data_IF_806646695934
#
_entry.id   IF_806646695934
#
_cell.length_a   1.000
_cell.length_b   1.000
_cell.length_c   1.000
_cell.angle_alpha   90.00
_cell.angle_beta   90.00
_cell.angle_gamma   90.00
#
_symmetry.space_group_name_H-M   'P 1'
#
loop_
_entity.id
_entity.type
_entity.pdbx_description
1 polymer ?
#
# COMPACT_ATOMS: atom_id res chain seq x y z
N UNK A 1 -0.79 -37.42 2.80
CA UNK A 1 0.48 -36.97 3.12
C UNK A 1 1.02 -35.39 2.29
N UNK A 2 0.27 -35.08 1.48
CA UNK A 2 0.53 -33.44 1.09
C UNK A 2 0.64 -32.34 1.30
N UNK A 3 0.39 -32.33 3.15
CA UNK A 3 0.12 -31.08 3.16
C UNK A 3 1.67 -30.57 4.27
N UNK A 4 2.49 -31.37 3.92
CA UNK A 4 3.72 -30.91 4.49
C UNK A 4 4.82 -29.95 3.42
N UNK A 5 4.58 -30.12 2.41
CA UNK A 5 5.72 -29.61 1.34
C UNK A 5 4.61 -28.26 1.01
N UNK A 6 3.88 -27.83 1.54
CA UNK A 6 3.08 -26.58 1.29
C UNK A 6 3.74 -25.29 2.11
N UNK A 7 4.58 -25.62 3.12
CA UNK A 7 5.24 -24.22 3.85
C UNK A 7 6.89 -24.52 2.96
N UNK A 8 7.14 -25.08 2.38
CA UNK A 8 8.86 -25.23 2.11
C UNK A 8 8.61 -24.26 0.96
N UNK A 9 7.85 -24.52 0.05
CA UNK A 9 8.14 -24.06 -1.04
C UNK A 9 7.73 -21.91 -1.10
N UNK A 10 7.37 -22.13 0.02
CA UNK A 10 6.54 -20.69 0.24
C UNK A 10 8.55 -19.97 0.52
N UNK A 11 9.07 -20.51 1.25
CA UNK A 11 10.44 -20.09 1.92
C UNK A 11 11.72 -20.08 0.74
N UNK A 12 11.16 -20.82 -0.05
CA UNK A 12 12.41 -20.99 -0.77
C UNK A 12 12.21 -20.10 -1.80
N UNK A 13 10.85 -19.54 -2.56
CA UNK A 13 10.71 -18.23 -3.66
C UNK A 13 10.89 -16.93 -2.46
N UNK A 14 10.93 -16.86 -1.25
CA UNK A 14 11.11 -15.64 -0.62
C UNK A 14 12.33 -15.05 -0.05
N UNK A 15 12.87 -16.58 0.03
CA UNK A 15 14.48 -16.33 0.47
C UNK A 15 15.56 -15.73 -0.77
N UNK A 16 14.81 -16.81 -1.97
CA UNK A 16 15.80 -16.26 -3.06
C UNK A 16 15.38 -14.21 -3.40
N UNK A 17 14.54 -13.76 -3.01
CA UNK A 17 14.30 -12.26 -2.98
C UNK A 17 14.61 -11.64 -2.20
N UNK A 18 15.14 -11.67 -0.88
CA UNK A 18 15.91 -11.08 0.22
C UNK A 18 17.39 -11.25 0.32
N UNK A 19 17.95 -11.86 -0.62
CA UNK A 19 19.30 -12.06 -0.72
C UNK A 19 19.79 -10.76 -1.82
N UNK A 20 19.30 -10.26 -2.42
CA UNK A 20 19.14 -9.60 -3.65
C UNK A 20 19.15 -7.85 -3.58
N UNK A 21 17.95 -7.74 -2.63
CA UNK A 21 17.90 -6.35 -2.49
C UNK A 21 18.51 -6.05 -1.04
N UNK A 22 19.34 -5.46 -1.41
CA UNK A 22 19.88 -3.77 0.19
C UNK A 22 18.85 -3.33 0.16
N UNK A 23 18.12 -3.85 1.72
CA UNK A 23 17.73 -2.69 2.27
C UNK A 23 18.76 -1.51 2.58
N UNK A 24 19.06 -0.18 1.60
CA UNK A 24 19.66 0.78 1.49
C UNK A 24 18.91 1.67 2.71
N UNK A 25 19.30 2.30 3.89
CA UNK A 25 18.59 3.24 4.94
C UNK A 25 18.63 4.45 3.91
N UNK A 26 17.26 4.28 2.57
CA UNK A 26 17.04 5.52 2.39
C UNK A 26 16.03 6.95 3.19
N UNK A 27 17.06 7.61 4.19
CA UNK A 27 16.51 8.48 4.98
C UNK A 27 15.35 9.08 4.00
N UNK A 28 14.79 9.74 4.70
CA UNK A 28 13.34 10.26 4.58
C UNK A 28 13.58 11.66 4.13
N UNK A 29 13.28 11.68 2.57
CA UNK A 29 13.43 13.31 1.61
C UNK A 29 13.17 13.70 2.67
N UNK A 30 14.50 14.89 3.14
CA UNK A 30 13.96 16.13 3.81
C UNK A 30 13.77 16.88 3.20
N UNK A 31 12.58 16.85 3.13
CA UNK A 31 11.68 18.11 2.57
C UNK A 31 12.12 19.57 2.39
N UNK A 32 13.21 20.11 1.22
CA UNK A 32 14.43 21.30 1.76
C UNK A 32 13.44 22.64 1.45
N UNK A 33 12.20 22.79 2.64
CA UNK A 33 12.36 23.98 2.43
C UNK A 33 12.58 25.10 2.50
N UNK A 34 12.81 25.48 1.24
CA UNK A 34 13.38 26.92 0.52
C UNK A 34 12.96 28.10 1.46
N UNK A 35 13.71 28.56 2.33
CA UNK A 35 13.91 29.65 3.23
C UNK A 35 13.93 30.48 2.49
N UNK A 36 12.77 31.19 1.88
CA UNK A 36 12.76 32.41 1.50
C UNK A 36 13.32 33.61 2.57
N UNK A 37 14.05 34.38 2.24
CA UNK A 37 14.55 34.64 3.48
C UNK A 37 13.95 36.33 3.76
N UNK A 38 14.03 36.09 5.56
CA UNK A 38 13.16 36.96 6.47
C UNK A 38 13.99 38.63 5.89
N UNK A 39 13.00 39.68 5.28
CA UNK A 39 13.61 40.40 5.39
C UNK A 39 12.39 41.16 7.48
N UNK A 40 13.81 41.57 7.83
CA UNK A 40 13.55 42.44 9.34
C UNK A 40 12.95 43.95 8.63
N UNK A 41 11.73 43.51 9.32
CA UNK A 41 11.06 44.90 9.11
C UNK A 41 11.69 45.76 10.18
N UNK A 42 12.57 46.84 9.85
CA UNK A 42 12.89 47.97 10.90
C UNK A 42 11.67 48.79 11.03
N UNK A 43 11.45 49.56 11.62
CA UNK A 43 10.55 51.08 12.04
C UNK A 43 11.26 51.83 11.98
N UNK A 44 10.54 53.29 11.56
CA UNK A 44 11.15 54.22 10.99
C UNK A 44 10.28 55.17 10.63
N UNK A 45 10.04 56.73 10.78
CA UNK A 45 8.73 57.42 10.66
C UNK A 45 9.25 58.44 9.60
N UNK A 46 8.57 59.00 9.22
CA UNK A 46 8.06 59.59 6.98
C UNK A 46 9.15 60.47 6.93
N UNK A 47 9.26 60.68 5.60
CA UNK A 47 9.16 62.08 4.94
C UNK A 47 8.09 61.73 3.59
N UNK A 48 7.74 63.23 3.43
CA UNK A 48 7.19 63.38 2.15
C UNK A 48 8.14 63.79 1.57
N UNK A 49 7.80 63.14 -0.13
CA UNK A 49 8.62 64.23 -1.35
C UNK A 49 7.56 63.62 -2.35
N UNK A 50 7.05 64.68 -2.81
CA UNK A 50 5.52 64.51 -3.63
C UNK A 50 6.67 64.59 -5.65
N UNK A 51 6.71 63.69 -6.10
CA UNK A 51 6.48 63.62 -7.71
C UNK A 51 5.15 62.72 -8.10
N UNK A 52 4.57 63.98 -9.08
CA UNK A 52 3.76 63.63 -10.37
C UNK A 52 4.00 62.98 -11.57
N UNK A 53 2.47 61.89 -12.06
CA UNK A 53 2.63 61.50 -13.24
C UNK A 53 3.09 60.25 -13.68
N UNK A 54 2.47 59.21 -14.31
CA UNK A 54 1.50 59.42 -15.10
C UNK A 54 0.63 57.60 -14.96
N UNK A 55 -0.70 58.04 -15.42
CA UNK A 55 -1.69 56.64 -15.30
C UNK A 55 -1.52 55.96 -16.50
N UNK A 56 -1.56 54.40 -16.19
CA UNK A 56 -1.74 53.27 -17.00
C UNK A 56 -2.91 52.45 -16.12
N UNK A 57 -3.98 52.56 -17.24
CA UNK A 57 -5.64 52.15 -16.63
C UNK A 57 -5.29 50.56 -17.27
N UNK A 58 -5.32 49.80 -15.95
CA UNK A 58 -5.54 48.48 -15.50
C UNK A 58 -6.85 48.33 -14.97
N UNK A 59 -7.23 47.83 -16.49
CA UNK A 59 -8.99 46.76 -16.29
C UNK A 59 -8.82 45.78 -15.20
N UNK A 60 -10.02 45.72 -14.15
CA UNK A 60 -9.83 45.08 -13.09
C UNK A 60 -10.42 43.16 -13.92
N UNK A 61 -9.44 42.63 -14.20
CA UNK A 61 -10.03 41.30 -14.14
C UNK A 61 -10.26 40.52 -13.64
N UNK A 62 -12.06 40.48 -13.83
CA UNK A 62 -12.69 40.12 -13.15
C UNK A 62 -12.05 38.50 -12.54
N UNK A 63 -12.21 38.44 -11.22
CA UNK A 63 -11.42 37.24 -10.96
C UNK A 63 -12.40 36.31 -10.46
N UNK A 64 -13.06 35.46 -11.53
CA UNK A 64 -13.72 34.59 -11.61
C UNK A 64 -13.55 33.40 -10.66
N UNK A 65 -14.01 33.53 -9.44
CA UNK A 65 -14.75 32.30 -8.32
C UNK A 65 -14.96 31.23 -9.33
N UNK A 66 -14.10 30.67 -9.54
CA UNK A 66 -14.62 29.15 -9.78
C UNK A 66 -15.95 28.51 -8.67
N UNK A 67 -16.56 28.54 -9.24
CA UNK A 67 -17.82 27.98 -9.06
C UNK A 67 -17.87 26.43 -8.56
N UNK A 68 -17.22 26.38 -6.97
CA UNK A 68 -17.47 25.00 -6.54
C UNK A 68 -18.34 24.25 -7.33
N UNK A 69 -17.55 23.14 -8.38
CA UNK A 69 -17.62 21.92 -9.08
C UNK A 69 -18.45 21.22 -7.75
N UNK A 70 -19.94 21.04 -8.04
CA UNK A 70 -20.70 19.97 -7.20
C UNK A 70 -20.83 18.74 -7.45
N UNK A 71 -19.52 18.11 -6.60
CA UNK A 71 -19.52 16.92 -6.64
C UNK A 71 -20.29 15.84 -6.27
N UNK A 72 -20.63 14.93 -7.00
CA UNK A 72 -21.48 14.15 -6.56
C UNK A 72 -21.20 13.05 -5.63
N UNK A 73 -22.37 12.55 -4.82
CA UNK A 73 -21.87 11.42 -3.80
C UNK A 73 -22.63 10.44 -4.26
N UNK A 74 -23.22 10.52 -5.71
CA UNK A 74 -24.03 9.17 -6.28
C UNK A 74 -23.19 8.33 -6.86
N UNK A 75 -22.94 7.33 -7.27
CA UNK A 75 -22.58 6.13 -8.31
C UNK A 75 -22.94 6.98 -9.64
N UNK A 76 -22.20 7.78 -10.57
CA UNK A 76 -22.38 7.88 -12.18
C UNK A 76 -21.36 7.30 -12.64
N UNK A 77 -21.84 7.06 -14.09
CA UNK A 77 -21.00 6.21 -15.24
C UNK A 77 -20.12 7.33 -15.78
N UNK A 78 -18.78 6.43 -15.34
CA UNK A 78 -17.38 7.27 -16.70
C UNK A 78 -17.82 6.73 -18.19
N UNK A 79 -18.37 7.84 -18.64
CA UNK A 79 -18.14 6.99 -20.55
C UNK A 79 -17.36 6.62 -20.95
N UNK A 80 -16.92 5.41 -21.69
CA UNK A 80 -16.14 4.77 -22.39
C UNK A 80 -15.61 6.10 -22.97
N UNK A 81 -14.44 5.92 -23.36
CA UNK A 81 -13.70 6.91 -24.64
C UNK A 81 -14.21 6.31 -25.62
N UNK A 82 -14.26 7.24 -26.73
CA UNK A 82 -14.64 6.14 -28.40
C UNK A 82 -12.91 6.00 -29.12
N UNK A 83 -11.71 6.65 -28.65
CA UNK A 83 -10.84 6.07 -29.31
C UNK A 83 -9.67 6.21 -27.88
N UNK A 84 -8.69 5.38 -28.03
CA UNK A 84 -7.72 5.19 -27.31
C UNK A 84 -6.32 6.33 -27.29
N UNK A 85 -6.56 7.78 -28.35
CA UNK A 85 -6.18 8.55 -28.58
C UNK A 85 -5.71 9.44 -27.40
N UNK A 86 -4.66 9.78 -27.06
CA UNK A 86 -4.02 10.43 -26.23
C UNK A 86 -5.01 10.69 -24.36
N UNK A 87 -4.72 9.07 -23.93
CA UNK A 87 -5.63 8.87 -22.76
C UNK A 87 -4.29 9.11 -21.86
N UNK A 88 -2.98 8.86 -21.97
CA UNK A 88 -2.05 8.66 -21.24
C UNK A 88 -2.23 9.42 -19.95
N UNK A 89 -2.69 11.23 -20.32
CA UNK A 89 -2.94 12.06 -19.62
C UNK A 89 -4.40 12.24 -18.74
N UNK A 90 -5.25 11.63 -19.00
CA UNK A 90 -6.31 11.47 -18.51
C UNK A 90 -6.63 10.23 -17.86
N UNK A 91 -6.45 10.46 -16.19
CA UNK A 91 -6.58 9.17 -15.53
C UNK A 91 -8.17 8.56 -15.92
N UNK A 92 -9.13 9.33 -16.35
CA UNK A 92 -10.74 8.47 -16.44
C UNK A 92 -10.67 7.75 -17.72
N UNK A 93 -10.07 8.45 -18.85
CA UNK A 93 -10.12 7.68 -19.90
C UNK A 93 -8.88 6.58 -19.85
N UNK A 94 -7.86 6.67 -19.21
CA UNK A 94 -6.83 5.83 -18.72
C UNK A 94 -7.14 4.10 -18.15
N UNK A 95 -8.07 4.58 -17.06
CA UNK A 95 -9.15 3.03 -16.80
C UNK A 95 -9.36 2.45 -17.64
N UNK A 96 -10.16 3.16 -18.87
CA UNK A 96 -10.59 2.29 -19.74
C UNK A 96 -9.97 1.59 -20.89
N UNK A 97 -8.60 2.20 -21.31
CA UNK A 97 -7.69 2.46 -22.47
C UNK A 97 -6.64 1.13 -21.80
N UNK A 98 -6.52 0.63 -20.23
CA UNK A 98 -5.45 0.33 -19.81
C UNK A 98 -5.96 -0.43 -19.63
N UNK A 99 -6.69 -0.79 -18.96
CA UNK A 99 -7.86 -2.41 -18.84
C UNK A 99 -8.78 -2.53 -19.68
N UNK A 100 -8.21 -3.33 -20.58
CA UNK A 100 -8.52 -3.74 -21.84
C UNK A 100 -8.80 -5.18 -21.61
N UNK A 101 -10.04 -5.80 -22.18
CA UNK A 101 -10.51 -7.45 -22.05
C UNK A 101 -9.11 -8.16 -22.26
N UNK A 102 -8.31 -8.25 -22.93
CA UNK A 102 -7.57 -8.55 -23.23
C UNK A 102 -6.36 -8.49 -22.17
N UNK A 103 -6.10 -6.78 -21.68
CA UNK A 103 -5.02 -6.80 -20.53
C UNK A 103 -5.46 -7.63 -19.34
N UNK A 104 -7.00 -7.41 -19.30
CA UNK A 104 -7.18 -8.56 -17.95
C UNK A 104 -7.10 -10.13 -17.51
N UNK A 105 -7.38 -10.57 -19.04
CA UNK A 105 -7.18 -11.78 -19.19
C UNK A 105 -5.59 -12.24 -19.44
N UNK A 106 -4.63 -11.40 -19.53
CA UNK A 106 -3.48 -11.97 -19.56
C UNK A 106 -2.85 -11.90 -17.83
N UNK A 107 -3.84 -11.01 -17.45
CA UNK A 107 -2.59 -10.91 -15.82
C UNK A 107 -3.94 -12.01 -14.91
N UNK A 108 -4.98 -12.47 -15.76
CA UNK A 108 -5.73 -13.33 -14.87
C UNK A 108 -5.17 -14.76 -14.86
N UNK A 109 -4.19 -15.05 -16.07
CA UNK A 109 -2.92 -15.92 -16.96
C UNK A 109 -1.96 -16.19 -16.35
N UNK A 110 -1.64 -15.15 -15.40
CA UNK A 110 -0.48 -15.03 -14.84
C UNK A 110 -0.73 -15.18 -13.04
N UNK A 111 -1.74 -15.15 -12.54
CA UNK A 111 -1.88 -15.59 -11.38
C UNK A 111 -1.92 -16.67 -10.79
N UNK A 112 -2.47 -17.88 -11.46
CA UNK A 112 -1.74 -19.28 -11.14
C UNK A 112 -0.29 -19.48 -11.09
N UNK A 113 0.82 -18.68 -12.40
CA UNK A 113 2.41 -18.42 -12.07
C UNK A 113 2.87 -17.80 -10.76
N UNK A 114 1.88 -16.92 -10.29
CA UNK A 114 1.89 -16.05 -8.94
C UNK A 114 2.05 -16.61 -7.80
N UNK A 115 0.54 -17.22 -7.79
CA UNK A 115 0.31 -18.00 -6.73
C UNK A 115 0.03 -19.21 -7.26
N UNK A 116 0.66 -19.83 -7.39
CA UNK A 116 0.25 -21.40 -7.90
C UNK A 116 -0.39 -22.55 -6.66
N UNK A 117 -0.15 -21.95 -5.54
CA UNK A 117 -0.98 -22.69 -4.36
C UNK A 117 -1.75 -21.63 -3.59
N UNK A 118 -2.20 -20.83 -4.16
CA UNK A 118 -3.17 -19.87 -3.80
C UNK A 118 -4.91 -20.28 -4.11
N UNK A 119 -5.16 -20.75 -3.03
CA UNK A 119 -6.96 -21.22 -3.16
C UNK A 119 -7.79 -19.92 -2.38
N UNK A 120 -7.62 -19.20 -1.94
CA UNK A 120 -8.49 -18.10 -1.48
C UNK A 120 -8.22 -16.87 -2.10
N UNK A 121 -9.42 -15.72 -1.77
CA UNK A 121 -8.90 -14.37 -2.51
C UNK A 121 -7.69 -13.73 -1.71
N UNK A 122 -7.71 -14.05 -0.34
CA UNK A 122 -7.06 -12.98 0.44
C UNK A 122 -5.51 -14.03 0.34
N UNK A 123 -4.90 -15.00 -0.06
CA UNK A 123 -4.29 -15.67 -0.50
C UNK A 123 -3.32 -14.87 -1.56
N UNK A 124 -3.96 -15.24 -3.00
CA UNK A 124 -4.00 -14.63 -3.99
C UNK A 124 -3.78 -13.06 -4.05
N UNK A 125 -4.32 -12.25 -3.18
CA UNK A 125 -4.00 -10.89 -3.14
C UNK A 125 -2.72 -10.31 -2.88
N UNK A 126 -2.37 -11.26 -1.35
CA UNK A 126 -0.93 -11.43 -0.94
C UNK A 126 -0.01 -11.67 -2.30
N UNK A 127 0.27 -12.74 -2.74
CA UNK A 127 0.86 -13.03 -3.72
C UNK A 127 0.93 -12.00 -4.92
N UNK A 128 0.14 -11.62 -4.87
CA UNK A 128 -0.18 -10.92 -6.13
C UNK A 128 0.67 -8.98 -6.06
N UNK A 129 0.33 -8.86 -4.50
CA UNK A 129 0.95 -7.62 -4.35
C UNK A 129 2.71 -7.98 -3.42
N UNK A 130 3.05 -9.12 -3.37
CA UNK A 130 4.36 -9.57 -3.05
C UNK A 130 5.03 -9.86 -4.25
N UNK A 131 4.55 -9.91 -5.38
CA UNK A 131 4.81 -9.87 -6.48
C UNK A 131 5.31 -8.33 -7.10
N UNK A 132 4.26 -7.77 -6.73
CA UNK A 132 4.49 -6.29 -7.13
C UNK A 132 5.83 -5.71 -6.44
N UNK A 133 5.60 -5.92 -4.91
CA UNK A 133 6.73 -5.44 -4.12
C UNK A 133 8.13 -5.84 -4.44
N UNK A 134 8.19 -6.67 -4.97
CA UNK A 134 9.64 -7.67 -5.24
C UNK A 134 10.17 -7.28 -6.40
N UNK A 135 9.14 -6.76 -7.51
CA UNK A 135 9.45 -6.68 -8.96
C UNK A 135 9.34 -5.51 -9.62
N UNK A 136 8.92 -4.48 -8.92
CA UNK A 136 8.61 -3.05 -8.90
C UNK A 136 8.73 -2.39 -8.17
N UNK A 137 9.34 -1.10 -8.90
CA UNK A 137 9.68 0.50 -8.30
C UNK A 137 9.06 1.39 -8.59
N UNK A 138 8.45 2.35 -7.55
CA UNK A 138 7.79 3.57 -8.10
C UNK A 138 8.50 4.56 -8.48
N UNK A 139 8.15 4.80 -9.82
CA UNK A 139 9.23 5.64 -10.57
C UNK A 139 8.86 7.68 -10.31
N UNK A 140 9.62 7.86 -9.18
CA UNK A 140 9.87 8.61 -8.41
C UNK A 140 9.59 10.07 -9.00
N UNK A 141 10.32 9.80 -10.15
CA UNK A 141 10.54 11.22 -11.51
C UNK A 141 9.38 11.67 -11.77
N UNK A 142 8.93 10.59 -12.23
CA UNK A 142 6.85 10.45 -12.87
C UNK A 142 6.27 11.28 -11.57
N UNK A 143 6.48 10.49 -10.96
CA UNK A 143 5.58 10.51 -9.81
C UNK A 143 5.56 12.48 -9.44
N UNK A 144 6.57 13.04 -9.32
CA UNK A 144 7.13 14.18 -8.13
C UNK A 144 6.26 15.12 -9.99
N UNK A 145 6.59 14.83 -11.22
CA UNK A 145 6.00 15.20 -12.19
C UNK A 145 4.29 15.66 -12.55
N UNK A 146 4.04 14.47 -12.21
CA UNK A 146 2.42 14.52 -11.82
C UNK A 146 1.98 15.43 -10.70
N UNK A 147 2.76 15.20 -9.59
CA UNK A 147 2.41 16.21 -8.63
C UNK A 147 2.36 17.69 -8.82
N UNK A 148 4.03 18.02 -9.93
CA UNK A 148 3.90 19.56 -10.23
C UNK A 148 2.39 19.80 -11.03
N UNK A 149 2.35 19.24 -12.16
CA UNK A 149 1.59 19.45 -13.32
C UNK A 149 -0.12 19.23 -12.63
N UNK A 150 0.16 18.70 -11.58
CA UNK A 150 -1.51 19.00 -10.78
C UNK A 150 -2.44 17.31 -11.67
N UNK A 151 -1.44 16.30 -12.24
CA UNK A 151 -2.45 15.49 -12.39
C UNK A 151 -1.45 14.45 -12.77
N UNK A 152 -2.13 13.07 -12.83
CA UNK A 152 -1.11 11.70 -13.42
C UNK A 152 -0.79 11.88 -15.21
N UNK A 153 0.43 12.10 -15.19
CA UNK A 153 0.96 11.89 -17.11
C UNK A 153 1.44 10.67 -17.41
N UNK A 154 1.55 10.57 -18.76
CA UNK A 154 2.16 9.65 -19.51
C UNK A 154 1.62 8.32 -18.76
N UNK A 155 0.33 7.96 -18.19
CA UNK A 155 0.39 6.37 -17.57
C UNK A 155 0.42 5.16 -18.38
N UNK A 156 0.83 4.38 -18.22
CA UNK A 156 1.06 2.74 -18.46
C UNK A 156 0.27 1.99 -18.32
N UNK A 157 -0.03 1.10 -19.34
CA UNK A 157 -0.64 -0.17 -19.05
C UNK A 157 -0.11 -0.77 -18.24
N UNK A 158 -1.21 -1.80 -17.44
CA UNK A 158 -0.43 -2.66 -16.69
C UNK A 158 0.80 -3.74 -16.98
N UNK A 159 0.80 -3.95 -18.80
CA UNK A 159 2.04 -5.08 -19.38
C UNK A 159 3.04 -4.02 -19.32
N UNK A 160 2.46 -2.68 -19.80
CA UNK A 160 4.02 -1.95 -19.24
C UNK A 160 4.69 -1.64 -18.10
N UNK A 161 3.85 -1.26 -17.37
CA UNK A 161 3.88 -1.33 -15.90
C UNK A 161 4.99 -2.37 -16.03
N UNK A 162 4.54 -3.76 -15.59
CA UNK A 162 5.45 -5.11 -15.51
C UNK A 162 6.55 -5.08 -16.32
N UNK A 163 6.69 -4.88 -17.77
CA UNK A 163 7.73 -4.83 -18.77
C UNK A 163 9.09 -3.76 -18.10
N UNK A 164 8.62 -2.46 -18.17
CA UNK A 164 9.38 -1.85 -17.74
C UNK A 164 9.88 -2.12 -15.88
N UNK A 165 9.12 -2.93 -15.14
CA UNK A 165 9.42 -3.18 -13.90
C UNK A 165 9.25 -2.00 -12.99
N UNK A 166 8.36 -0.95 -12.96
CA UNK A 166 7.68 0.42 -12.68
C UNK A 166 7.41 1.26 -12.86
N UNK A 167 6.73 2.13 -12.42
CA UNK A 167 6.13 3.38 -12.91
C UNK A 167 5.38 4.25 -11.80
N UNK A 168 4.68 5.38 -12.30
CA UNK A 168 4.11 5.94 -11.09
C UNK A 168 3.06 4.84 -10.28
N UNK A 169 2.31 5.83 -9.11
CA UNK A 169 1.15 5.10 -8.05
C UNK A 169 0.08 4.68 -9.14
N UNK A 170 -0.55 5.74 -10.05
CA UNK A 170 -1.20 5.33 -10.98
C UNK A 170 -1.19 4.07 -11.60
N UNK A 171 0.14 4.03 -12.42
CA UNK A 171 0.33 3.00 -13.02
C UNK A 171 0.50 1.55 -12.60
N UNK A 172 1.15 1.65 -11.18
CA UNK A 172 1.03 0.50 -10.37
C UNK A 172 -0.19 0.42 -9.58
N UNK A 173 -1.41 1.02 -9.54
CA UNK A 173 -2.61 0.95 -9.20
C UNK A 173 -3.41 0.30 -9.87
N UNK A 174 -3.26 0.76 -11.39
CA UNK A 174 -3.98 -0.01 -12.67
C UNK A 174 -3.74 -1.52 -12.68
N UNK A 175 -2.14 -1.81 -12.91
CA UNK A 175 -1.83 -3.02 -12.48
C UNK A 175 -2.58 -3.90 -11.21
N UNK A 176 -3.09 -3.25 -10.19
CA UNK A 176 -3.45 -4.03 -9.13
C UNK A 176 -4.83 -3.90 -9.35
N UNK A 177 -5.82 -3.13 -10.10
CA UNK A 177 -6.48 -3.28 -10.16
C UNK A 177 -6.89 -4.32 -11.10
N UNK A 178 -6.27 -4.63 -12.38
CA UNK A 178 -6.51 -5.65 -13.32
C UNK A 178 -6.11 -6.90 -12.42
N UNK A 179 -5.24 -7.01 -11.66
CA UNK A 179 -5.57 -8.31 -11.43
C UNK A 179 -6.76 -8.51 -9.94
N UNK A 180 -7.32 -7.74 -9.26
CA UNK A 180 -8.30 -7.97 -8.40
C UNK A 180 -9.27 -7.74 -9.11
N UNK A 181 -9.71 -7.31 -10.40
CA UNK A 181 -11.18 -7.77 -11.36
C UNK A 181 -10.99 -9.08 -12.07
N UNK A 182 -9.37 -9.99 -11.47
CA UNK A 182 -9.47 -11.35 -12.08
C UNK A 182 -9.64 -12.02 -10.52
N UNK A 183 -9.65 -11.80 -9.53
CA UNK A 183 -10.13 -12.36 -7.82
C UNK A 183 -10.93 -11.70 -7.43
N UNK A 184 -11.65 -10.89 -7.48
CA UNK A 184 -13.35 -10.12 -6.96
C UNK A 184 -13.92 -9.78 -7.79
N UNK A 185 -13.68 -9.64 -9.17
CA UNK A 185 -14.97 -9.40 -10.19
C UNK A 185 -15.26 -7.53 -10.42
N UNK A 186 -14.86 -7.07 -9.09
CA UNK A 186 -14.91 -5.88 -8.81
C UNK A 186 -13.94 -5.05 -8.15
N UNK A 187 -13.28 -4.06 -8.17
CA UNK A 187 -12.00 -3.31 -8.19
C UNK A 187 -12.53 -2.09 -7.81
N UNK A 188 -11.88 -1.66 -6.82
CA UNK A 188 -11.50 -0.01 -6.79
C UNK A 188 -10.41 0.79 -7.02
N UNK A 189 -10.15 1.89 -7.49
CA UNK A 189 -9.53 2.59 -7.51
C UNK A 189 -9.59 4.06 -6.67
N UNK A 190 -8.60 4.62 -5.20
CA UNK A 190 -9.20 5.57 -4.04
C UNK A 190 -8.21 6.63 -4.89
N UNK A 191 -8.68 7.52 -5.29
CA UNK A 191 -8.04 8.73 -5.78
C UNK A 191 -8.13 9.59 -4.46
N UNK A 192 -6.93 10.02 -3.98
CA UNK A 192 -7.23 10.78 -2.75
C UNK A 192 -6.29 12.00 -3.03
N UNK A 193 -7.04 13.28 -2.47
CA UNK A 193 -6.43 14.46 -2.78
C UNK A 193 -6.32 15.17 -1.54
N UNK A 194 -5.30 15.84 -1.41
CA UNK A 194 -5.21 17.05 -0.19
C UNK A 194 -5.36 18.67 -0.91
N UNK A 195 -4.47 18.53 -2.33
CA UNK A 195 -4.68 19.73 -2.89
C UNK A 195 -4.71 19.86 -4.02
N UNK A 196 -4.70 20.65 -5.10
CA UNK A 196 -4.23 20.64 -6.34
C UNK A 196 -2.86 19.95 -7.25
N UNK A 197 -1.97 19.89 -6.23
CA UNK A 197 -0.22 19.24 -6.28
C UNK A 197 -0.50 17.82 -5.45
N UNK A 198 -0.92 17.44 -4.42
CA UNK A 198 -0.76 17.17 -3.88
C UNK A 198 -1.80 15.60 -3.64
N UNK A 199 -1.68 14.71 -4.80
CA UNK A 199 -2.62 13.62 -4.96
C UNK A 199 -2.28 12.28 -4.81
N UNK A 200 -3.12 11.23 -4.70
CA UNK A 200 -2.29 9.74 -4.60
C UNK A 200 -3.31 9.07 -5.13
N UNK A 201 -3.06 8.14 -5.92
CA UNK A 201 -4.01 6.80 -6.25
C UNK A 201 -3.66 5.25 -5.85
N UNK A 202 -4.55 4.77 -4.89
CA UNK A 202 -3.90 3.20 -4.75
C UNK A 202 -5.26 2.20 -5.58
N UNK A 203 -4.89 1.20 -5.61
CA UNK A 203 -6.09 0.06 -6.14
C UNK A 203 -6.71 -0.18 -4.71
N UNK A 204 -7.82 -1.19 -5.02
CA UNK A 204 -8.52 -1.61 -3.69
C UNK A 204 -9.44 -2.39 -4.03
N UNK A 205 -10.20 -3.01 -3.15
CA UNK A 205 -10.95 -4.29 -3.09
C UNK A 205 -11.61 -4.11 -2.14
N UNK A 206 -13.08 -4.62 -2.29
CA UNK A 206 -14.34 -5.14 -1.30
C UNK A 206 -14.45 -6.35 -0.93
N UNK A 207 -13.94 -6.54 0.82
CA UNK A 207 -13.66 -7.86 0.90
C UNK A 207 -14.07 -8.33 2.56
N UNK A 208 -14.91 -9.10 3.27
CA UNK A 208 -14.98 -9.69 3.95
C UNK A 208 -15.67 -8.31 4.94
N UNK A 209 -16.49 -7.72 3.98
CA UNK A 209 -17.27 -6.15 4.98
C UNK A 209 -16.55 -4.70 4.90
N UNK A 210 -15.56 -5.09 4.31
CA UNK A 210 -14.58 -3.81 4.23
C UNK A 210 -13.91 -3.70 3.35
N UNK A 211 -13.42 -1.94 3.10
CA UNK A 211 -12.80 -1.56 1.78
C UNK A 211 -11.16 -1.77 2.19
N UNK A 212 -10.85 -2.48 1.08
CA UNK A 212 -9.62 -2.34 1.42
C UNK A 212 -8.36 -1.83 -0.01
N UNK A 213 -7.38 -1.08 0.54
CA UNK A 213 -6.52 -0.57 -0.38
C UNK A 213 -4.96 -1.13 -0.24
N UNK A 214 -4.39 -0.54 -1.32
CA UNK A 214 -2.66 -1.46 -1.73
C UNK A 214 -2.23 -0.12 -0.81
N UNK A 215 -0.69 -0.28 -0.17
CA UNK A 215 0.23 0.71 -0.07
C UNK A 215 1.25 -0.03 -0.78
N UNK A 216 2.00 0.59 -1.73
CA UNK A 216 3.46 -0.32 -2.06
C UNK A 216 4.48 0.65 -1.32
N UNK A 217 5.23 -0.03 -0.64
CA UNK A 217 5.88 -1.36 -1.10
C UNK A 217 5.72 -2.95 -0.15
N UNK A 218 4.36 -2.05 0.71
CA UNK A 218 3.98 -2.92 1.74
C UNK A 218 3.25 -4.46 1.12
N UNK A 219 3.05 -5.82 0.98
CA UNK A 219 2.63 -6.78 0.43
C UNK A 219 1.16 -7.06 1.05
N UNK A 220 0.62 -6.22 1.72
CA UNK A 220 -0.17 -6.61 2.88
C UNK A 220 -1.06 -5.33 2.34
N UNK A 221 -2.59 -5.73 1.98
CA UNK A 221 -3.59 -4.71 2.06
C UNK A 221 -3.80 -4.02 3.46
N UNK A 222 -4.30 -2.91 3.02
CA UNK A 222 -4.88 -2.32 4.67
C UNK A 222 -6.05 -1.39 4.57
N UNK A 223 -7.12 -1.83 5.71
CA UNK A 223 -8.05 -1.10 5.51
C UNK A 223 -8.13 0.51 5.37
N UNK A 224 -8.97 1.08 4.34
CA UNK A 224 -8.84 2.22 3.30
C UNK A 224 -8.75 3.37 4.35
N UNK A 225 -9.18 3.35 5.81
CA UNK A 225 -9.34 3.99 6.64
C UNK A 225 -7.92 4.48 7.57
N UNK A 226 -7.62 3.29 7.45
CA UNK A 226 -5.85 2.53 8.26
C UNK A 226 -5.32 4.01 7.24
N UNK A 227 -5.28 3.52 5.69
CA UNK A 227 -4.32 4.44 4.85
C UNK A 227 -4.77 5.36 5.22
N UNK A 228 -5.52 6.27 5.47
CA UNK A 228 -6.51 7.91 5.35
C UNK A 228 -5.28 8.10 7.26
N UNK A 229 -5.29 7.41 8.06
CA UNK A 229 -4.62 7.46 9.35
C UNK A 229 -3.40 7.55 9.22
N UNK A 230 -2.42 6.56 8.48
CA UNK A 230 -1.01 6.55 8.31
C UNK A 230 -0.33 7.44 7.02
N UNK A 231 -1.46 8.01 6.28
CA UNK A 231 -1.00 9.15 5.75
C UNK A 231 -1.00 10.78 6.59
N UNK A 232 -1.97 10.59 7.61
CA UNK A 232 -1.53 11.91 8.16
C UNK A 232 -1.51 12.07 9.35
N UNK A 233 -0.68 10.62 10.24
CA UNK A 233 -0.08 10.44 10.76
C UNK A 233 1.69 11.06 10.70
N UNK A 234 2.04 10.15 9.56
CA UNK A 234 3.59 9.98 9.28
C UNK A 234 4.10 10.48 7.64
N UNK A 235 2.80 10.85 6.41
CA UNK A 235 2.92 11.79 5.80
C UNK A 235 2.95 13.01 5.93
N UNK A 236 2.43 13.37 7.05
CA UNK A 236 1.45 14.80 7.32
C UNK A 236 0.51 15.41 6.21
N UNK A 237 0.29 13.74 5.64
CA UNK A 237 -0.96 14.64 4.39
C UNK A 237 -2.40 14.19 4.74
N UNK A 238 -3.32 15.18 4.86
CA UNK A 238 -3.96 15.14 5.24
C UNK A 238 -5.65 15.01 3.96
N UNK A 239 -6.65 14.19 3.70
CA UNK A 239 -7.02 13.63 2.55
C UNK A 239 -8.44 14.34 2.98
N UNK A 240 -8.71 15.33 2.19
CA UNK A 240 -9.45 16.22 1.85
C UNK A 240 -10.77 15.69 0.72
N UNK A 241 -10.28 15.24 0.02
CA UNK A 241 -11.19 14.76 -0.84
C UNK A 241 -10.55 13.41 -1.57
N UNK A 242 -11.99 12.46 -1.77
CA UNK A 242 -11.82 11.31 -1.81
C UNK A 242 -12.93 10.84 -3.36
N UNK A 243 -11.94 10.38 -4.53
CA UNK A 243 -13.17 10.19 -5.86
C UNK A 243 -12.79 8.41 -5.66
N UNK A 244 -13.79 7.83 -5.41
CA UNK A 244 -13.76 6.36 -5.82
C UNK A 244 -14.49 5.90 -6.89
N UNK A 245 -13.62 5.43 -7.99
CA UNK A 245 -13.83 4.56 -9.34
C UNK A 245 -14.06 3.30 -8.74
N UNK A 246 -15.39 2.95 -9.10
CA UNK A 246 -15.83 1.50 -8.91
C UNK A 246 -15.42 0.79 -10.30
N UNK A 247 -15.10 -0.25 -10.91
CA UNK A 247 -14.80 -1.03 -11.94
C UNK A 247 -15.01 -2.28 -11.39
N UNK A 248 -16.11 -2.54 -12.64
CA UNK A 248 -16.69 -3.97 -12.65
C UNK A 248 -16.00 -4.77 -13.66
N UNK A 249 -15.96 -5.72 -13.66
CA UNK A 249 -15.53 -7.01 -15.51
C UNK A 249 -17.00 -7.38 -15.60
N UNK A 250 -17.54 -7.02 -16.86
CA UNK A 250 -18.22 -7.21 -17.45
C UNK A 250 -18.87 -8.63 -18.30
N UNK A 251 -19.28 -9.60 -18.69
CA UNK A 251 -19.49 -10.68 -18.79
C UNK A 251 -18.92 -11.18 -20.67
N UNK A 252 -19.10 -9.66 -20.82
CA UNK A 252 -17.70 -10.25 -22.33
C UNK A 252 -16.45 -9.54 -22.25
N UNK A 253 -15.74 -9.46 -21.20
CA UNK A 253 -14.93 -9.65 -20.62
C UNK A 253 -14.20 -8.03 -20.53
N UNK A 254 -15.00 -7.01 -20.91
CA UNK A 254 -14.84 -5.52 -21.15
C UNK A 254 -15.06 -5.07 -19.87
N UNK A 255 -14.66 -3.93 -19.08
CA UNK A 255 -15.50 -3.21 -17.71
C UNK A 255 -15.92 -1.91 -17.97
N UNK A 256 -17.23 -1.74 -17.06
CA UNK A 256 -17.69 -0.46 -16.84
C UNK A 256 -16.87 -0.06 -15.13
N UNK A 257 -17.11 1.20 -15.39
CA UNK A 257 -16.93 2.48 -14.39
C UNK A 257 -17.40 3.39 -14.10
N UNK A 258 -17.42 3.32 -12.68
CA UNK A 258 -18.73 4.46 -12.05
C UNK A 258 -17.70 5.13 -11.20
N UNK A 259 -18.20 6.38 -10.88
CA UNK A 259 -16.94 7.20 -10.02
C UNK A 259 -18.39 7.91 -9.22
N UNK A 260 -17.35 7.89 -7.37
CA UNK A 260 -18.43 9.43 -6.99
C UNK A 260 -17.25 9.83 -5.57
N UNK A 261 -18.04 10.89 -5.19
CA UNK A 261 -17.13 10.94 -4.04
C UNK A 261 -17.77 11.01 -2.83
N UNK A 262 -16.37 10.69 -1.96
CA UNK A 262 -16.93 9.47 -0.70
C UNK A 262 -16.40 10.94 0.06
N UNK A 263 -17.82 11.61 1.14
CA UNK A 263 -17.62 12.54 1.91
C UNK A 263 -16.87 12.11 3.49
N UNK A 264 -16.21 12.98 3.92
CA UNK A 264 -15.68 12.60 5.61
C UNK A 264 -16.54 11.67 6.11
N UNK A 265 -17.79 12.38 6.15
CA UNK A 265 -18.70 11.23 7.30
C UNK A 265 -19.05 10.02 6.88
N UNK A 266 -18.92 9.56 5.51
CA UNK A 266 -18.99 8.51 5.44
C UNK A 266 -17.71 7.67 5.42
N UNK A 267 -16.75 7.88 5.07
CA UNK A 267 -15.34 7.66 5.82
C UNK A 267 -15.12 7.29 7.36
N UNK A 268 -15.83 8.67 7.98
CA UNK A 268 -16.17 8.13 9.70
C UNK A 268 -17.08 6.43 10.01
N UNK A 269 -17.93 6.69 9.08
CA UNK A 269 -18.71 5.06 9.11
C UNK A 269 -17.89 3.81 8.84
N UNK A 270 -17.38 4.10 7.88
CA UNK A 270 -16.32 3.14 7.55
C UNK A 270 -15.50 2.63 8.72
N UNK A 271 -14.85 3.66 9.22
CA UNK A 271 -13.89 3.31 10.02
C UNK A 271 -14.31 3.24 11.57
N UNK A 272 -15.70 3.51 11.98
CA UNK A 272 -16.37 2.85 13.12
C UNK A 272 -16.68 1.60 12.94
N UNK A 273 -17.06 0.97 11.68
CA UNK A 273 -17.36 -0.38 11.06
C UNK A 273 -16.46 -1.47 11.21
N UNK A 274 -15.40 -0.90 10.64
CA UNK A 274 -13.67 -1.39 10.92
C UNK A 274 -13.35 -1.59 12.62
N UNK A 275 -13.58 -0.62 13.33
CA UNK A 275 -13.79 -0.57 14.86
C UNK A 275 -14.44 -1.58 15.54
N UNK A 276 -15.58 -2.11 15.04
CA UNK A 276 -16.62 -2.96 15.52
C UNK A 276 -16.29 -4.25 15.28
N UNK A 277 -15.84 -4.17 14.19
CA UNK A 277 -15.59 -5.74 13.47
C UNK A 277 -14.82 -6.97 13.69
N UNK A 278 -13.77 -6.58 15.01
CA UNK A 278 -13.48 -7.24 15.45
C UNK A 278 -11.91 -7.80 14.74
N UNK A 279 -11.78 -6.90 13.34
CA UNK A 279 -10.90 -7.54 12.51
C UNK A 279 -9.37 -6.88 12.50
N UNK A 280 -9.27 -6.12 13.32
CA UNK A 280 -8.16 -5.27 13.52
C UNK A 280 -7.03 -6.10 14.95
N UNK A 281 -5.73 -5.65 14.78
CA UNK A 281 -5.33 -6.51 15.99
C UNK A 281 -5.84 -5.91 17.62
N UNK A 282 -5.93 -7.07 17.78
CA UNK A 282 -6.45 -7.25 19.65
C UNK A 282 -5.78 -7.94 20.64
N UNK A 283 -6.30 -8.11 21.81
CA UNK A 283 -5.32 -9.00 22.34
C UNK A 283 -5.61 -10.71 22.12
N UNK A 284 -6.93 -10.60 21.62
CA UNK A 284 -7.13 -12.13 21.04
C UNK A 284 -6.36 -12.73 19.94
N UNK A 285 -6.51 -11.71 18.65
CA UNK A 285 -5.72 -11.86 17.41
C UNK A 285 -4.29 -11.61 17.82
N UNK A 286 -3.77 -11.13 18.69
CA UNK A 286 -2.55 -10.89 18.56
C UNK A 286 -1.62 -12.41 19.50
N UNK A 287 -2.43 -12.92 20.12
CA UNK A 287 -2.16 -14.22 20.87
C UNK A 287 -2.20 -15.16 19.80
N UNK A 288 -2.96 -15.29 19.04
CA UNK A 288 -3.42 -16.24 17.75
C UNK A 288 -2.25 -15.79 16.82
N UNK A 289 -1.75 -14.55 16.36
CA UNK A 289 -0.76 -14.45 15.67
C UNK A 289 0.96 -15.00 16.53
N UNK A 290 0.84 -14.65 17.72
CA UNK A 290 2.02 -15.29 18.09
C UNK A 290 2.01 -16.80 17.92
N UNK A 291 1.12 -17.68 18.44
CA UNK A 291 1.35 -18.88 18.36
C UNK A 291 1.25 -19.15 16.85
N UNK A 292 0.58 -18.58 15.85
CA UNK A 292 0.61 -19.27 14.41
C UNK A 292 2.34 -19.17 13.83
N UNK A 293 3.02 -18.02 14.60
CA UNK A 293 4.12 -17.71 14.05
C UNK A 293 4.72 -18.88 14.68
N UNK A 294 4.81 -19.34 15.97
CA UNK A 294 5.88 -20.37 16.57
C UNK A 294 5.24 -21.83 15.67
N UNK A 295 3.88 -22.17 15.21
CA UNK A 295 3.92 -23.26 14.62
C UNK A 295 4.63 -23.68 13.15
N UNK A 296 4.60 -21.66 12.55
CA UNK A 296 5.04 -21.91 11.24
C UNK A 296 6.66 -21.86 11.69
N UNK A 297 7.41 -21.29 12.44
CA UNK A 297 8.70 -21.47 12.89
C UNK A 297 9.13 -22.65 12.90
N UNK A 298 8.16 -23.75 13.76
CA UNK A 298 8.57 -25.19 14.04
C UNK A 298 8.72 -25.86 12.74
N UNK A 299 6.95 -25.98 12.09
CA UNK A 299 7.41 -26.35 10.20
C UNK A 299 8.87 -25.93 9.38
N UNK A 300 9.07 -24.57 9.77
CA UNK A 300 10.02 -24.47 9.14
C UNK A 300 11.73 -24.91 9.75
N UNK A 301 11.76 -25.19 10.80
CA UNK A 301 13.05 -25.34 11.25
C UNK A 301 13.09 -27.24 10.90
N UNK A 302 12.13 -27.83 11.02
CA UNK A 302 11.61 -29.15 10.91
C UNK A 302 11.76 -29.68 9.71
N UNK A 303 11.43 -29.06 8.09
CA UNK A 303 11.50 -28.54 7.51
C UNK A 303 12.78 -29.32 6.40
N UNK A 304 13.91 -28.32 6.96
CA UNK A 304 15.07 -28.17 7.39
C UNK A 304 15.78 -29.13 8.32
N UNK A 305 15.48 -30.42 8.78
CA UNK A 305 15.92 -31.52 9.47
C UNK A 305 16.55 -30.80 10.66
N UNK A 306 15.77 -29.80 11.05
CA UNK A 306 16.26 -29.24 12.46
C UNK A 306 15.09 -30.24 13.64
N UNK A 307 15.73 -30.42 15.14
CA UNK A 307 14.58 -31.14 16.02
C UNK A 307 14.47 -29.62 16.86
N UNK A 308 13.91 -28.76 16.89
CA UNK A 308 13.53 -27.50 18.00
C UNK A 308 12.58 -28.22 18.73
N UNK A 309 12.38 -28.08 19.88
CA UNK A 309 11.64 -27.81 20.51
C UNK A 309 11.01 -26.55 21.38
N UNK A 310 9.74 -26.59 21.51
CA UNK A 310 8.78 -25.32 21.47
C UNK A 310 9.07 -25.15 23.04
N UNK A 311 9.69 -23.50 23.66
CA UNK A 311 9.76 -23.48 25.15
C UNK A 311 9.89 -22.14 25.45
N UNK A 312 8.66 -21.73 25.51
CA UNK A 312 8.06 -20.92 26.32
C UNK A 312 8.57 -19.77 27.58
N UNK A 313 9.39 -20.36 28.37
CA UNK A 313 10.17 -20.02 29.32
C UNK A 313 11.89 -19.53 28.67
N UNK A 314 12.06 -19.36 27.37
CA UNK A 314 13.12 -19.16 26.83
C UNK A 314 13.40 -17.35 26.80
N UNK A 315 11.78 -16.79 27.07
CA UNK A 315 11.96 -15.44 27.06
C UNK A 315 12.34 -14.72 28.87
N UNK A 316 12.70 -15.76 29.72
CA UNK A 316 12.83 -15.46 31.31
C UNK A 316 14.29 -15.75 31.37
N UNK A 317 14.94 -16.93 30.21
CA UNK A 317 16.30 -17.35 30.54
C UNK A 317 17.50 -16.68 29.85
N UNK A 318 18.46 -15.86 30.81
CA UNK A 318 19.57 -15.14 30.43
C UNK A 318 20.35 -15.52 29.54
N UNK A 319 20.83 -16.88 29.03
CA UNK A 319 21.34 -17.20 28.53
C UNK A 319 20.81 -18.04 27.17
N UNK A 320 19.26 -17.89 27.18
CA UNK A 320 18.94 -17.68 25.75
C UNK A 320 19.32 -17.03 24.84
N UNK A 321 19.73 -17.07 23.43
CA UNK A 321 19.86 -16.08 22.37
C UNK A 321 18.75 -15.56 21.90
N UNK A 322 18.71 -14.15 21.76
CA UNK A 322 17.60 -13.36 21.33
C UNK A 322 17.79 -12.77 20.21
N UNK A 323 17.18 -12.82 18.90
CA UNK A 323 16.88 -12.06 17.89
C UNK A 323 16.14 -11.55 17.65
N UNK A 324 15.98 -10.01 17.07
CA UNK A 324 14.31 -8.57 17.74
C UNK A 324 15.03 -8.51 16.45
N UNK A 325 13.33 -8.42 15.83
CA UNK A 325 12.93 -7.47 14.93
C UNK A 325 11.85 -6.56 14.65
N UNK A 326 11.38 -5.44 14.63
CA UNK A 326 10.92 -4.47 14.36
C UNK A 326 10.22 -4.52 13.09
N UNK A 327 8.69 -4.43 12.99
CA UNK A 327 7.65 -4.78 12.10
C UNK A 327 7.43 -3.44 11.93
N UNK A 328 8.00 -2.27 10.92
CA UNK A 328 7.45 -1.03 11.37
C UNK A 328 5.85 -0.89 10.42
N UNK A 329 4.83 -0.09 11.36
CA UNK A 329 3.58 -0.20 10.90
C UNK A 329 3.06 -0.79 10.88
N UNK A 330 3.44 -2.48 11.34
CA UNK A 330 2.82 -3.55 11.49
C UNK A 330 1.20 -3.56 11.77
N UNK A 331 0.73 -2.99 12.96
CA UNK A 331 -0.60 -2.99 13.15
C UNK A 331 -1.29 -2.50 12.81
N UNK A 332 -1.32 -1.52 11.84
CA UNK A 332 -1.92 -0.94 10.17
C UNK A 332 -1.97 -1.92 9.15
N UNK A 333 -1.36 -3.00 9.11
CA UNK A 333 -1.56 -3.89 7.94
C UNK A 333 -1.98 -5.18 8.34
N UNK A 334 -2.14 -5.03 10.11
CA UNK A 334 -2.65 -6.30 10.46
C UNK A 334 -4.11 -6.66 10.23
N UNK A 335 -4.95 -7.34 9.72
CA UNK A 335 -6.36 -7.59 9.22
C UNK A 335 -6.44 -9.43 9.80
N UNK A 336 -7.49 -9.57 10.32
CA UNK A 336 -8.27 -11.11 10.63
C UNK A 336 -7.94 -11.85 8.92
N UNK A 337 -8.41 -11.39 8.05
CA UNK A 337 -9.00 -12.22 6.67
C UNK A 337 -7.09 -12.45 6.12
N UNK A 338 -6.57 -11.21 6.48
CA UNK A 338 -5.00 -11.52 6.22
C UNK A 338 -3.55 -12.23 6.98
N UNK A 339 -4.44 -12.96 8.42
CA UNK A 339 -3.92 -13.17 9.18
C UNK A 339 -2.67 -14.06 9.17
N UNK A 340 -3.08 -15.35 8.09
CA UNK A 340 -1.53 -16.19 8.05
C UNK A 340 -0.64 -16.14 7.52
N UNK A 341 -1.06 -15.08 6.03
CA UNK A 341 -0.47 -14.32 5.03
C UNK A 341 0.37 -13.48 5.77
N UNK A 342 0.02 -12.28 7.18
CA UNK A 342 0.64 -11.55 7.79
C UNK A 342 1.63 -12.41 8.63
N UNK A 343 1.30 -13.53 9.31
CA UNK A 343 2.08 -14.24 10.35
C UNK A 343 3.63 -14.66 9.61
N UNK A 344 2.85 -15.33 8.31
CA UNK A 344 3.50 -15.79 7.37
C UNK A 344 5.16 -14.26 6.94
N UNK A 345 4.72 -13.59 6.79
CA UNK A 345 5.73 -12.11 5.82
C UNK A 345 6.17 -11.86 7.36
N UNK A 346 5.69 -11.56 8.37
CA UNK A 346 6.00 -11.28 9.98
C UNK A 346 7.63 -12.03 9.90
N UNK A 347 7.28 -13.62 10.15
CA UNK A 347 8.21 -14.85 10.43
C UNK A 347 9.49 -14.59 8.98
N UNK A 348 9.04 -14.40 8.28
CA UNK A 348 10.27 -13.92 7.23
C UNK A 348 11.16 -12.69 7.26
N UNK A 349 10.29 -12.04 7.82
CA UNK A 349 11.00 -10.69 7.84
C UNK A 349 11.85 -10.73 9.59
N UNK A 350 11.33 -11.57 10.47
CA UNK A 350 12.17 -11.67 11.21
C UNK A 350 13.47 -12.33 11.55
N UNK A 351 13.20 -13.84 10.39
CA UNK A 351 14.43 -14.38 9.87
C UNK A 351 15.58 -13.98 9.28
N UNK A 352 14.88 -13.03 8.26
CA UNK A 352 16.15 -12.61 7.32
C UNK A 352 16.46 -11.71 7.67
N UNK A 353 15.75 -10.67 8.70
CA UNK A 353 16.15 -8.69 9.06
C UNK A 353 17.13 -8.93 10.18
N UNK A 354 16.87 -10.22 11.27
CA UNK A 354 17.89 -10.63 12.53
C UNK A 354 19.13 -11.62 12.08
N UNK A 355 18.98 -12.04 10.79
CA UNK A 355 20.44 -12.95 10.62
C UNK A 355 20.36 -14.46 11.19
N UNK A 356 18.96 -14.47 12.12
CA UNK A 356 18.93 -15.80 12.68
C UNK A 356 19.05 -17.02 11.66
N UNK A 357 18.95 -17.18 10.57
CA UNK A 357 18.44 -18.02 9.83
C UNK A 357 19.94 -18.75 9.61
N UNK A 358 21.31 -17.91 9.60
CA UNK A 358 22.78 -18.18 9.82
C UNK A 358 23.06 -19.21 11.26
N UNK A 359 22.27 -19.31 12.17
CA UNK A 359 22.75 -19.76 13.32
C UNK A 359 22.05 -20.75 13.54
N UNK A 360 20.85 -21.03 12.79
CA UNK A 360 19.39 -21.98 13.20
C UNK A 360 20.19 -23.46 13.49
N UNK A 361 21.57 -23.98 13.05
CA UNK A 361 21.77 -25.43 13.28
C UNK A 361 22.13 -25.51 14.92
N UNK A 362 22.56 -24.48 15.57
CA UNK A 362 23.26 -24.41 16.93
C UNK A 362 22.22 -24.38 18.48
N UNK A 363 21.36 -24.39 17.76
CA UNK A 363 20.43 -24.49 19.41
C UNK A 363 18.94 -25.62 18.98
N UNK A 364 18.29 -25.73 20.06
CA UNK A 364 17.16 -26.96 20.41
C UNK A 364 16.28 -26.69 20.75
N UNK A 365 15.85 -25.40 21.30
CA UNK A 365 14.83 -24.88 22.03
C UNK A 365 14.63 -23.59 21.12
N UNK A 366 13.29 -23.02 21.35
CA UNK A 366 12.95 -21.78 20.69
C UNK A 366 11.48 -21.30 21.06
N UNK A 367 11.41 -20.00 21.15
CA UNK A 367 10.07 -18.89 21.16
C UNK A 367 10.08 -18.28 20.65
N UNK A 368 8.95 -17.80 20.14
CA UNK A 368 8.52 -16.48 19.25
C UNK A 368 7.69 -16.15 20.31
N UNK A 369 7.88 -14.72 20.56
CA UNK A 369 7.05 -13.82 20.98
C UNK A 369 6.96 -12.34 20.37
N UNK A 370 5.53 -11.78 19.96
CA UNK A 370 5.34 -11.56 19.34
C UNK A 370 4.17 -9.46 20.29
N UNK A 371 4.96 -8.74 20.15
CA UNK A 371 4.74 -7.47 20.78
C UNK A 371 4.21 -6.70 19.81
N UNK A 372 3.24 -5.83 20.72
CA UNK A 372 2.91 -4.85 19.94
C UNK A 372 4.04 -2.96 20.43
N UNK A 373 4.29 -2.70 19.78
CA UNK A 373 5.08 -1.25 20.39
C UNK A 373 5.06 -0.06 19.54
N UNK A 374 4.07 0.60 20.44
CA UNK A 374 3.47 1.47 19.54
C UNK A 374 2.73 1.34 18.39
N UNK A 375 2.62 1.83 16.98
CA UNK A 375 2.29 1.58 15.92
C UNK A 375 3.49 0.29 15.39
N UNK A 376 4.07 -0.15 15.41
CA UNK A 376 4.60 -1.38 15.14
C UNK A 376 4.58 -2.55 15.54
N UNK A 377 4.89 -3.72 15.13
CA UNK A 377 5.10 -4.81 15.84
C UNK A 377 6.47 -5.33 16.17
N UNK A 378 6.93 -5.46 17.25
CA UNK A 378 8.41 -6.12 17.63
C UNK A 378 8.21 -7.56 17.69
N UNK A 379 9.00 -8.43 17.13
CA UNK A 379 9.12 -9.78 17.33
C UNK A 379 10.28 -10.38 18.05
N UNK A 380 10.33 -11.07 18.88
CA UNK A 380 11.74 -11.61 19.30
C UNK A 380 11.58 -13.34 19.25
N UNK A 381 12.75 -13.60 18.66
CA UNK A 381 13.51 -15.66 18.63
C UNK A 381 13.72 -15.13 19.58
N UNK A 382 14.00 -16.55 20.65
CA UNK A 382 14.73 -16.57 21.88
C UNK A 382 15.24 -18.05 21.21
N UNK A 383 16.24 -18.72 21.15
CA UNK A 383 17.05 -19.80 20.81
C UNK A 383 17.64 -20.29 22.07
N UNK A 384 18.05 -21.53 22.35
CA UNK A 384 19.18 -22.10 23.01
C UNK A 384 18.98 -23.13 22.79
#
# INVERSE_FOLDING_TARGET
>A
MRRKALALSLMTVLLVALVSGCISESKAPTGTASKAPVQKQSSGTPSSETTTHAGTSTTPTQSTSSTGAVHSTKWEPVPKPKTCDNWRDDFEKAIYCALTSTTIEKLGQMIPEIAPQATTPSEKTYYVLSYGTVNLAVDDVKENKSMSIGHYYDIKTPLETLNSKGGSRADIALLYAGFFLNIYNTTYLYYAIQNSTAFDVEAGFYYAGINYTTLWPYPFPLPYTQYERMAAMHAGYDIHTLVLYRITKQPNGDISVEKRYVPIKEREKWDIALSNSGMLLNSENLKELQKDMNNLFLQVVKSKGYNYTYNPKLQYDYQAKRYTYTYPLGRFFYTKPFHKEFATGMLIALLSGSKAINDLGNYHEYYIEVMPSLDDLMMALYVK
#
